data_IF_534048333106
#
_entry.id   IF_534048333106
#
_cell.length_a   1.000
_cell.length_b   1.000
_cell.length_c   1.000
_cell.angle_alpha   90.00
_cell.angle_beta   90.00
_cell.angle_gamma   90.00
#
_symmetry.space_group_name_H-M   'P 1'
#
loop_
_entity.id
_entity.type
_entity.pdbx_description
1 polymer ?
#
# COMPACT_ATOMS: atom_id res chain seq x y z
N UNK A 1 16.64 14.14 18.40
CA UNK A 1 15.65 14.78 17.15
C UNK A 1 14.30 13.93 16.38
N UNK A 2 13.39 14.20 16.59
CA UNK A 2 12.67 12.86 15.18
C UNK A 2 13.17 13.33 13.86
N UNK A 3 13.41 12.21 12.86
CA UNK A 3 13.44 12.15 11.53
C UNK A 3 12.49 13.23 10.79
N UNK A 4 12.99 13.85 9.98
CA UNK A 4 11.76 14.70 9.09
C UNK A 4 10.81 13.61 8.23
N UNK A 5 9.82 13.63 8.26
CA UNK A 5 8.68 13.00 7.57
C UNK A 5 9.06 13.44 5.77
N UNK A 6 9.51 13.23 5.37
CA UNK A 6 10.34 13.19 3.70
C UNK A 6 9.83 12.22 2.72
N UNK A 7 8.59 11.14 2.99
CA UNK A 7 8.66 9.88 2.84
C UNK A 7 7.27 9.72 1.75
N UNK A 8 6.65 9.44 0.75
CA UNK A 8 5.49 8.99 0.89
C UNK A 8 5.43 7.58 0.60
N UNK A 9 3.94 6.88 1.09
CA UNK A 9 3.81 5.62 1.18
C UNK A 9 1.88 5.59 -0.52
N UNK A 10 2.41 4.95 -0.85
CA UNK A 10 1.56 4.48 -2.24
C UNK A 10 0.83 2.46 -2.08
N UNK A 11 -0.20 2.87 -1.73
CA UNK A 11 -0.95 1.18 -0.82
C UNK A 11 -1.76 1.22 -1.90
N UNK A 12 -1.75 -0.11 -2.47
CA UNK A 12 -2.77 -1.41 -3.27
C UNK A 12 -4.06 -1.44 -2.24
N UNK A 13 -5.01 -1.07 -1.73
CA UNK A 13 -5.81 -0.76 -0.91
C UNK A 13 -6.88 -2.25 -1.06
N UNK A 14 -6.88 -2.61 -2.69
CA UNK A 14 -7.46 -3.54 -2.94
C UNK A 14 -6.70 -5.21 -2.57
N UNK A 15 -5.34 -4.95 -2.86
CA UNK A 15 -4.70 -6.28 -2.40
C UNK A 15 -4.77 -6.34 -0.87
N UNK A 16 -4.32 -5.07 -0.28
CA UNK A 16 -4.40 -5.42 1.06
C UNK A 16 -5.60 -5.58 1.54
N UNK A 17 -6.63 -5.48 1.65
CA UNK A 17 -7.59 -6.20 1.64
C UNK A 17 -7.84 -7.47 1.48
N UNK A 18 -7.63 -7.69 0.30
CA UNK A 18 -7.44 -9.31 0.03
C UNK A 18 -6.30 -10.24 0.85
N UNK A 19 -5.52 -9.78 1.25
CA UNK A 19 -4.11 -10.45 1.88
C UNK A 19 -4.83 -10.38 3.20
N UNK A 20 -5.76 -10.01 4.05
CA UNK A 20 -6.49 -10.22 5.00
C UNK A 20 -6.84 -11.95 4.96
N UNK A 21 -7.23 -12.22 3.78
CA UNK A 21 -8.09 -13.51 4.12
C UNK A 21 -5.94 -14.50 3.72
N UNK A 22 -5.16 -14.00 3.19
CA UNK A 22 -4.45 -14.64 3.02
C UNK A 22 -3.26 -15.14 4.59
N UNK A 23 -3.30 -14.18 5.09
CA UNK A 23 -2.50 -14.36 6.38
C UNK A 23 -2.74 -14.35 7.03
N UNK A 24 -4.23 -14.64 7.63
CA UNK A 24 -4.96 -15.32 8.53
C UNK A 24 -5.34 -14.34 9.93
N UNK A 25 -4.95 -13.58 9.67
CA UNK A 25 -5.28 -12.25 11.03
C UNK A 25 -5.43 -10.83 10.23
N UNK A 26 -6.14 -10.09 11.43
CA UNK A 26 -6.96 -9.21 10.89
C UNK A 26 -5.85 -7.83 10.79
N UNK A 27 -5.40 -7.08 9.81
CA UNK A 27 -4.41 -6.18 9.97
C UNK A 27 -5.13 -4.62 10.63
N UNK A 28 -4.33 -3.76 11.69
CA UNK A 28 -5.24 -2.70 12.42
C UNK A 28 -4.31 -1.21 11.66
N UNK A 29 -5.25 -0.78 10.45
CA UNK A 29 -4.92 0.10 9.63
C UNK A 29 -4.13 1.25 10.68
N UNK A 30 -4.77 1.50 11.91
CA UNK A 30 -4.27 2.35 12.27
C UNK A 30 -2.56 2.40 12.37
N UNK A 31 -2.46 1.05 13.49
CA UNK A 31 -1.11 0.57 14.08
C UNK A 31 -0.27 0.56 12.27
N UNK A 32 -1.14 0.02 11.42
CA UNK A 32 -0.23 0.23 10.18
C UNK A 32 0.74 1.68 9.66
N UNK A 33 -0.39 2.56 9.43
CA UNK A 33 -0.46 4.15 9.37
C UNK A 33 0.73 4.61 10.46
N UNK A 34 0.83 4.06 11.63
CA UNK A 34 2.01 4.77 12.40
C UNK A 34 3.09 3.90 12.22
N UNK A 35 3.32 2.90 11.73
CA UNK A 35 4.30 1.72 11.83
C UNK A 35 5.13 2.66 9.88
N UNK A 36 4.22 2.59 8.74
CA UNK A 36 4.93 3.68 7.89
C UNK A 36 5.65 5.15 8.23
N UNK A 37 5.26 5.66 9.51
CA UNK A 37 5.22 7.17 10.16
C UNK A 37 6.81 6.64 10.80
N UNK A 38 6.87 5.61 11.69
CA UNK A 38 7.72 5.86 12.52
C UNK A 38 9.07 4.80 11.60
N UNK A 39 8.97 4.20 10.85
CA UNK A 39 9.82 3.37 10.67
C UNK A 39 10.54 3.61 8.95
N UNK A 40 9.32 4.43 8.40
CA UNK A 40 9.99 4.33 6.85
C UNK A 40 9.61 6.47 6.73
N UNK A 41 9.47 7.26 7.43
CA UNK A 41 9.53 8.23 7.80
C UNK A 41 8.59 8.50 6.52
N UNK A 42 7.33 8.01 6.80
CA UNK A 42 5.88 8.60 5.65
C UNK A 42 5.48 9.19 5.97
N UNK A 43 4.87 10.96 5.67
CA UNK A 43 4.20 11.82 6.04
C UNK A 43 2.80 11.51 5.46
N UNK A 44 2.98 11.11 4.18
CA UNK A 44 1.50 11.16 3.07
C UNK A 44 1.86 9.74 2.75
N UNK A 45 0.35 8.95 3.23
CA UNK A 45 0.03 7.86 2.65
C UNK A 45 -0.96 7.58 1.93
N UNK A 46 -0.75 7.61 1.05
CA UNK A 46 -1.93 7.32 -0.39
C UNK A 46 -2.62 5.73 -0.05
N UNK A 47 -4.01 5.57 0.02
CA UNK A 47 -4.90 4.67 -0.42
C UNK A 47 -5.64 4.51 -1.13
N UNK A 48 -5.37 3.16 -2.19
CA UNK A 48 -6.02 3.60 -3.66
C UNK A 48 -6.99 2.60 -3.50
N UNK A 49 -7.79 2.43 -3.67
CA UNK A 49 -9.12 2.07 -3.60
C UNK A 49 -10.36 1.86 -4.76
N UNK A 50 -11.21 0.81 -4.92
CA UNK A 50 -12.36 0.95 -5.80
C UNK A 50 -13.25 1.82 -5.04
N UNK A 51 -14.16 2.12 -5.29
CA UNK A 51 -15.27 3.08 -4.67
C UNK A 51 -16.30 1.90 -5.05
N UNK A 52 -16.60 2.09 -3.49
CA UNK A 52 -18.26 1.16 -3.11
C UNK A 52 -19.11 1.57 -2.19
N UNK A 53 -19.98 2.21 -2.42
CA UNK A 53 -20.76 3.05 -1.26
C UNK A 53 -21.14 2.91 -0.14
N UNK A 54 -21.17 1.38 -0.24
CA UNK A 54 -21.39 0.56 0.98
C UNK A 54 -20.48 0.58 1.87
N UNK A 55 -19.01 0.96 1.50
CA UNK A 55 -17.71 1.14 2.33
C UNK A 55 -17.45 2.83 3.09
N UNK A 56 -18.55 3.29 3.10
CA UNK A 56 -18.45 4.49 3.34
C UNK A 56 -17.86 4.69 4.96
N UNK A 57 -18.25 3.76 5.72
CA UNK A 57 -17.80 4.02 7.18
C UNK A 57 -16.01 3.51 7.29
N UNK A 58 -15.60 2.48 6.37
CA UNK A 58 -14.43 1.83 6.06
C UNK A 58 -13.64 3.35 5.67
N UNK A 59 -13.71 4.21 4.65
CA UNK A 59 -13.36 4.93 4.10
C UNK A 59 -13.22 6.33 5.16
N UNK A 60 -14.52 6.58 5.87
CA UNK A 60 -14.29 7.66 7.38
C UNK A 60 -13.61 7.45 7.98
N UNK A 61 -13.24 5.75 8.52
CA UNK A 61 -12.35 5.48 9.59
C UNK A 61 -10.76 5.45 8.39
N UNK A 62 -10.68 5.30 7.75
CA UNK A 62 -8.98 5.85 7.16
C UNK A 62 -8.64 6.86 6.84
N UNK A 63 -9.41 7.99 6.26
CA UNK A 63 -9.17 9.66 6.54
C UNK A 63 -9.33 9.65 8.21
N UNK A 64 -9.86 9.02 8.97
CA UNK A 64 -9.25 9.42 10.25
C UNK A 64 -7.86 9.19 11.22
N UNK A 65 -7.62 8.05 10.25
CA UNK A 65 -6.44 7.48 10.67
C UNK A 65 -5.34 8.15 9.71
N UNK A 66 -5.16 8.80 9.14
CA UNK A 66 -4.64 9.80 8.42
C UNK A 66 -4.04 9.11 6.31
N UNK A 67 -4.97 8.25 6.36
CA UNK A 67 -4.49 8.02 4.66
C UNK A 67 -5.46 9.15 3.87
N UNK A 68 -4.61 9.42 2.83
CA UNK A 68 -5.41 10.05 1.42
C UNK A 68 -6.06 8.78 0.83
N UNK A 69 -7.66 9.02 0.80
CA UNK A 69 -7.58 8.00 -0.23
C UNK A 69 -7.67 8.45 -1.93
N UNK A 70 -7.86 7.67 -3.10
CA UNK A 70 -7.51 7.58 -3.68
C UNK A 70 -8.59 6.85 -4.63
N UNK A 71 -10.01 7.10 -5.10
CA UNK A 71 -10.90 6.06 -5.69
C UNK A 71 -10.68 5.95 -7.10
N UNK A 72 -11.07 4.93 -7.27
CA UNK A 72 -11.24 4.38 -8.55
C UNK A 72 -12.97 4.12 -8.57
N UNK A 73 -13.95 4.72 -9.74
CA UNK A 73 -15.13 4.02 -9.71
C UNK A 73 -15.26 2.83 -10.12
N UNK A 74 -15.85 1.51 -9.64
CA UNK A 74 -16.00 0.34 -9.65
C UNK A 74 -17.43 0.08 -10.61
N UNK A 75 -17.00 -0.71 -12.02
CA UNK A 75 -17.92 -1.28 -12.97
C UNK A 75 -18.22 -2.49 -12.43
N UNK A 76 -19.93 -2.27 -12.91
CA UNK A 76 -20.44 -3.87 -11.95
C UNK A 76 -20.34 -4.23 -13.73
N UNK A 77 -19.57 -5.68 -13.60
CA UNK A 77 -19.55 -6.42 -14.79
C UNK A 77 -20.55 -7.64 -14.32
N UNK A 78 -21.75 -8.30 -15.34
CA UNK A 78 -22.22 -9.36 -14.96
C UNK A 78 -22.44 -9.81 -13.34
N UNK A 79 -22.74 -8.69 -13.08
CA UNK A 79 -23.54 -8.53 -11.47
C UNK A 79 -22.02 -8.60 -10.41
N UNK A 80 -20.97 -8.92 -11.05
CA UNK A 80 -19.91 -8.65 -9.92
C UNK A 80 -18.79 -7.23 -10.09
N UNK A 81 -18.75 -6.59 -8.79
CA UNK A 81 -17.68 -5.42 -9.44
C UNK A 81 -16.10 -5.39 -10.04
N UNK A 82 -15.58 -4.75 -11.04
CA UNK A 82 -14.71 -5.12 -11.40
C UNK A 82 -13.89 -3.99 -11.77
N UNK A 83 -12.87 -3.31 -11.14
CA UNK A 83 -11.92 -2.19 -11.25
C UNK A 83 -10.64 -2.72 -10.52
N UNK A 84 -9.67 -1.88 -11.04
CA UNK A 84 -8.51 -2.30 -11.33
C UNK A 84 -7.78 -0.71 -10.80
N UNK A 85 -7.02 -0.73 -9.85
CA UNK A 85 -6.31 0.85 -9.16
C UNK A 85 -4.93 0.79 -9.75
N UNK A 86 -4.50 -0.09 -10.44
CA UNK A 86 -3.20 0.28 -10.72
C UNK A 86 -2.57 1.54 -11.29
N UNK A 87 -3.34 1.78 -12.27
CA UNK A 87 -2.83 3.17 -13.10
C UNK A 87 -2.92 4.18 -12.13
N UNK A 88 -4.15 4.07 -11.13
CA UNK A 88 -4.36 4.92 -10.46
C UNK A 88 -3.26 5.50 -9.22
N UNK A 89 -2.49 4.51 -9.01
CA UNK A 89 -1.57 3.89 -7.78
C UNK A 89 -0.23 5.05 -8.85
N UNK A 90 0.08 4.46 -10.17
CA UNK A 90 0.84 4.77 -10.14
C UNK A 90 1.02 6.28 -10.88
N UNK A 91 -0.04 6.34 -11.63
CA UNK A 91 -0.09 8.09 -11.67
C UNK A 91 -0.08 8.80 -10.53
N UNK A 92 -0.89 8.52 -9.33
CA UNK A 92 -0.38 8.89 -7.83
C UNK A 92 1.24 9.16 -7.96
N UNK A 93 2.17 7.98 -7.85
CA UNK A 93 3.39 8.16 -6.73
C UNK A 93 4.54 9.00 -8.31
N UNK A 94 4.02 8.64 -9.74
CA UNK A 94 4.48 9.55 -10.38
C UNK A 94 4.15 11.45 -10.56
N UNK A 95 3.16 11.31 -10.13
CA UNK A 95 2.65 13.21 -10.63
C UNK A 95 3.05 13.14 -9.01
N UNK A 96 3.30 12.71 -8.11
CA UNK A 96 3.94 13.19 -6.77
C UNK A 96 5.73 12.93 -6.72
N UNK A 97 5.96 12.60 -7.45
CA UNK A 97 7.15 12.19 -7.71
C UNK A 97 8.37 13.20 -7.09
N UNK A 98 8.17 14.64 -7.77
CA UNK A 98 9.13 15.60 -7.21
C UNK A 98 8.49 16.00 -5.86
N UNK A 99 7.83 15.14 -5.07
CA UNK A 99 7.54 15.83 -3.67
C UNK A 99 8.02 15.58 -2.84
N UNK A 100 7.62 13.93 -3.00
CA UNK A 100 8.47 12.80 -1.56
C UNK A 100 10.40 12.33 -2.08
N UNK A 101 10.99 11.95 -0.78
CA UNK A 101 12.12 11.75 -1.22
C UNK A 101 12.20 10.47 -1.81
N UNK A 102 11.34 9.52 -1.01
CA UNK A 102 11.24 8.17 -1.56
C UNK A 102 9.98 7.40 -1.00
N UNK A 103 9.67 6.63 -2.13
CA UNK A 103 8.51 5.94 -2.22
C UNK A 103 8.67 4.24 -1.27
N UNK A 104 7.09 4.16 -0.27
CA UNK A 104 7.20 3.52 0.04
C UNK A 104 5.78 2.41 -0.91
N UNK A 105 6.13 1.26 -1.45
CA UNK A 105 4.88 0.63 -1.98
C UNK A 105 4.45 -0.50 -1.40
N UNK A 106 3.01 -0.49 -1.03
CA UNK A 106 2.59 -1.66 -0.27
C UNK A 106 1.63 -2.46 -1.35
N UNK A 107 1.80 -3.50 -2.13
CA UNK A 107 1.26 -4.81 -3.00
C UNK A 107 1.80 -5.91 -2.67
N UNK A 108 1.19 -7.04 -3.41
CA UNK A 108 1.54 -8.11 -3.44
C UNK A 108 1.83 -8.61 -5.26
N UNK A 109 1.34 -7.42 -5.67
CA UNK A 109 0.75 -7.63 -7.26
C UNK A 109 2.13 -7.58 -8.37
N UNK A 110 2.85 -8.16 -8.61
CA UNK A 110 3.46 -8.26 -9.72
C UNK A 110 3.55 -7.11 -10.82
N UNK A 111 2.66 -7.11 -11.34
CA UNK A 111 2.25 -5.49 -11.98
C UNK A 111 3.05 -4.63 -12.00
N UNK A 112 3.22 -4.24 -10.45
CA UNK A 112 3.88 -3.07 -9.82
C UNK A 112 5.01 -3.35 -10.33
N UNK A 113 6.08 -4.75 -10.33
CA UNK A 113 7.52 -4.95 -10.63
C UNK A 113 7.92 -3.73 -11.27
N UNK A 114 7.38 -3.23 -12.47
CA UNK A 114 8.07 -2.19 -13.34
C UNK A 114 7.94 -1.12 -12.66
N UNK A 115 7.28 -0.59 -11.85
CA UNK A 115 7.57 0.74 -11.18
C UNK A 115 8.53 0.54 -10.06
N UNK A 116 8.53 -0.82 -9.76
CA UNK A 116 9.32 -0.70 -8.34
C UNK A 116 11.08 -0.77 -9.14
N UNK A 117 11.34 -1.10 -9.89
CA UNK A 117 12.33 -0.92 -11.02
C UNK A 117 12.69 0.50 -10.94
N UNK A 118 12.17 0.73 -11.76
CA UNK A 118 11.93 2.39 -12.38
C UNK A 118 12.01 3.07 -10.60
N UNK A 119 11.61 3.23 -9.87
CA UNK A 119 12.09 3.83 -8.25
C UNK A 119 13.57 3.39 -7.75
N UNK A 120 13.89 2.10 -8.07
CA UNK A 120 15.13 1.69 -7.24
C UNK A 120 16.13 2.42 -8.49
N UNK A 121 15.93 2.16 -9.27
CA UNK A 121 16.77 2.89 -10.68
C UNK A 121 17.25 4.58 -10.44
N UNK A 122 16.30 5.27 -10.04
CA UNK A 122 16.48 6.24 -9.58
C UNK A 122 16.59 7.18 -8.09
N UNK A 123 16.76 5.89 -7.44
CA UNK A 123 16.88 5.86 -6.32
C UNK A 123 16.09 6.39 -5.18
N UNK A 124 14.97 6.06 -5.35
CA UNK A 124 13.52 6.76 -5.11
C UNK A 124 12.84 5.67 -4.33
N UNK A 125 13.31 4.60 -4.18
CA UNK A 125 12.26 3.29 -3.52
C UNK A 125 12.90 3.26 -1.82
N UNK A 126 11.78 3.72 -0.65
CA UNK A 126 12.24 2.80 0.38
C UNK A 126 11.96 1.84 0.54
N UNK A 127 11.08 1.43 0.48
CA UNK A 127 10.43 0.01 0.49
C UNK A 127 9.34 -0.82 -0.35
N UNK A 128 9.44 -2.29 -0.01
CA UNK A 128 7.96 -2.60 -0.91
C UNK A 128 7.60 -3.44 0.35
N UNK A 129 6.23 -3.39 0.87
CA UNK A 129 5.81 -3.95 1.27
C UNK A 129 4.51 -4.56 1.27
N UNK A 130 4.92 -5.93 1.06
CA UNK A 130 3.58 -7.16 0.48
C UNK A 130 2.74 -7.72 1.65
N UNK A 131 2.31 -8.88 1.42
CA UNK A 131 1.60 -9.90 2.47
C UNK A 131 2.31 -10.93 3.31
N UNK A 132 2.80 -11.56 2.58
CA UNK A 132 3.66 -12.66 3.05
C UNK A 132 3.92 -13.25 1.66
N UNK A 133 4.99 -14.10 1.89
CA UNK A 133 5.76 -14.36 0.84
C UNK A 133 5.69 -14.91 -0.08
N UNK A 134 4.69 -16.40 0.60
CA UNK A 134 3.86 -17.27 -0.03
C UNK A 134 2.68 -16.85 -1.33
N UNK A 135 2.28 -15.49 -0.95
CA UNK A 135 1.34 -15.09 -1.46
C UNK A 135 2.00 -14.11 -2.47
N UNK A 136 3.34 -13.80 -2.86
CA UNK A 136 3.72 -12.24 -3.46
C UNK A 136 3.94 -13.05 -4.82
N UNK A 137 3.72 -12.18 -5.65
CA UNK A 137 4.31 -12.25 -6.97
C UNK A 137 6.08 -11.96 -7.03
N UNK A 138 6.49 -13.70 -8.23
CA UNK A 138 7.78 -13.76 -8.23
C UNK A 138 8.84 -12.46 -8.87
N UNK A 139 7.50 -12.32 -10.09
CA UNK A 139 8.10 -10.59 -10.75
C UNK A 139 8.66 -10.13 -9.54
N UNK A 140 7.69 -9.62 -8.45
CA UNK A 140 7.57 -8.61 -7.74
C UNK A 140 8.91 -8.45 -6.49
N UNK A 141 8.98 -9.84 -6.07
CA UNK A 141 9.80 -10.66 -5.07
C UNK A 141 11.24 -10.25 -5.76
N UNK A 142 11.84 -10.54 -7.32
CA UNK A 142 12.48 -10.27 -7.72
C UNK A 142 13.08 -8.88 -8.22
N UNK A 143 12.21 -8.04 -8.46
CA UNK A 143 12.37 -7.05 -8.25
C UNK A 143 12.55 -5.71 -7.47
N UNK A 144 12.06 -6.20 -6.47
CA UNK A 144 12.32 -5.66 -5.37
C UNK A 144 13.36 -5.71 -4.29
N UNK A 145 14.23 -6.89 -4.60
CA UNK A 145 15.37 -7.66 -3.93
C UNK A 145 15.48 -7.20 -2.55
N UNK A 146 16.36 -6.75 -2.17
CA UNK A 146 16.34 -6.65 -0.37
C UNK A 146 15.88 -5.55 -0.12
N UNK A 147 14.78 -4.64 -0.50
CA UNK A 147 13.56 -3.67 -0.22
C UNK A 147 12.54 -4.49 0.21
N UNK A 148 12.23 -5.71 -0.14
CA UNK A 148 10.79 -6.00 0.28
C UNK A 148 10.49 -6.50 1.68
N UNK A 149 9.97 -6.38 2.24
CA UNK A 149 9.33 -6.90 3.66
C UNK A 149 7.97 -7.29 3.56
N UNK A 150 7.11 -8.22 4.66
CA UNK A 150 6.42 -8.81 4.95
C UNK A 150 5.17 -8.44 5.81
N UNK A 151 4.30 -8.08 5.65
CA UNK A 151 3.26 -7.66 6.78
C UNK A 151 2.88 -8.92 7.85
N UNK A 152 3.15 -10.16 7.13
CA UNK A 152 2.95 -11.12 8.35
C UNK A 152 4.11 -11.38 9.06
N UNK A 153 5.01 -10.80 8.76
CA UNK A 153 6.30 -11.34 9.96
C UNK A 153 6.13 -10.20 10.69
N UNK A 154 5.22 -9.29 10.71
CA UNK A 154 5.04 -8.12 11.49
C UNK A 154 3.53 -8.30 12.41
N UNK A 155 3.02 -9.63 12.53
CA UNK A 155 1.46 -10.01 13.02
C UNK A 155 1.70 -9.15 14.58
N UNK A 156 3.23 -9.41 15.56
CA UNK A 156 2.57 -8.97 16.98
C UNK A 156 2.15 -7.15 17.23
N UNK A 157 2.87 -6.61 16.02
CA UNK A 157 2.82 -4.81 15.94
C UNK A 157 1.88 -4.48 15.35
N UNK A 158 0.89 -5.56 14.46
CA UNK A 158 0.25 -4.83 13.39
C UNK A 158 -1.02 -5.66 13.36
N UNK A 159 -1.45 -6.51 14.31
CA UNK A 159 -2.66 -7.43 14.50
C UNK A 159 -3.45 -6.10 15.24
N UNK A 160 -4.95 -6.22 14.56
CA UNK A 160 -5.96 -5.47 15.09
C UNK A 160 -6.20 -6.83 16.66
N UNK A 161 -6.53 -5.85 17.31
CA UNK A 161 -6.46 -6.49 19.03
C UNK A 161 -8.40 -5.56 19.26
N UNK A 162 -8.81 -6.10 20.42
CA UNK A 162 -9.85 -5.62 20.51
C UNK A 162 -9.30 -4.78 22.38
#
# INVERSE_FOLDING_TARGET
>A
MKKPLVNSAFIDGNNLHRSALDIGWKLDTRKFRIHLEETYEVSKAYYCIGFMPSNQGLYDRLKEEGYELIFKQVQMVNGKPKGNIDAELVLKCMTQYRVYKQAVIVTSDGDFACLVKYLIQKGKLRKVIASKKENCSDLLEKASGSYITYVNDLRNKLEYRK
#
